data_IF_887533078077
#
_entry.id   IF_887533078077
#
_cell.length_a   1.000
_cell.length_b   1.000
_cell.length_c   1.000
_cell.angle_alpha   90.00
_cell.angle_beta   90.00
_cell.angle_gamma   90.00
#
_symmetry.space_group_name_H-M   'P 1'
#
loop_
_entity.id
_entity.type
_entity.pdbx_description
1 polymer ?
#
# COMPACT_ATOMS: atom_id res chain seq x y z
N UNK A 1 -4.97 -6.31 24.90
CA UNK A 1 -4.50 -4.43 25.30
C UNK A 1 -5.61 -4.18 24.79
N UNK A 2 -7.08 -2.80 25.29
CA UNK A 2 -8.16 -2.45 24.97
C UNK A 2 -7.96 -0.98 25.55
N UNK A 3 -8.34 0.15 24.77
CA UNK A 3 -8.05 1.44 24.71
C UNK A 3 -7.05 2.33 24.39
N UNK A 4 -6.82 3.43 24.92
CA UNK A 4 -5.49 4.41 24.41
C UNK A 4 -4.68 4.14 25.45
N UNK A 5 -3.32 3.58 25.08
CA UNK A 5 -2.40 2.85 25.58
C UNK A 5 -0.84 3.28 25.55
N UNK A 6 -0.77 4.77 25.91
CA UNK A 6 0.57 5.67 25.36
C UNK A 6 1.88 5.51 25.80
N UNK A 7 1.45 4.77 26.80
CA UNK A 7 2.94 3.83 27.26
C UNK A 7 3.14 2.03 26.99
N UNK A 8 2.66 1.93 26.45
CA UNK A 8 2.76 0.28 26.34
C UNK A 8 3.58 0.40 24.54
N UNK A 9 3.90 -0.85 24.69
CA UNK A 9 5.01 -1.14 23.54
C UNK A 9 5.31 -2.54 23.10
N UNK A 10 5.29 -2.64 21.81
CA UNK A 10 6.17 -3.96 21.18
C UNK A 10 7.54 -3.69 20.75
N UNK A 11 8.29 -3.65 21.41
CA UNK A 11 9.82 -2.92 20.71
C UNK A 11 10.99 -4.47 21.15
N UNK A 12 11.98 -4.09 20.17
CA UNK A 12 13.28 -4.71 19.90
C UNK A 12 12.84 -6.19 20.21
N UNK A 13 11.96 -6.92 19.55
CA UNK A 13 11.80 -8.56 19.45
C UNK A 13 12.03 -8.82 18.30
N UNK A 14 12.85 -10.02 18.03
CA UNK A 14 12.45 -11.43 17.25
C UNK A 14 11.28 -12.06 17.14
N UNK A 15 10.90 -12.13 16.43
CA UNK A 15 8.67 -12.72 16.48
C UNK A 15 8.90 -13.83 15.31
N UNK A 16 9.28 -15.16 15.60
CA UNK A 16 9.59 -16.16 14.29
C UNK A 16 8.69 -17.51 14.30
N UNK A 17 8.76 -18.00 13.01
CA UNK A 17 7.89 -19.04 12.94
C UNK A 17 6.57 -18.77 13.80
N UNK A 18 5.59 -18.17 13.54
CA UNK A 18 4.34 -17.96 14.17
C UNK A 18 3.09 -18.85 13.41
N UNK A 19 2.84 -19.74 14.29
CA UNK A 19 1.60 -20.23 13.42
C UNK A 19 0.35 -19.66 12.92
N UNK A 20 0.12 -18.09 14.10
CA UNK A 20 -0.53 -16.92 13.62
C UNK A 20 0.11 -16.07 13.66
N UNK A 21 -0.70 -14.82 13.69
CA UNK A 21 -0.35 -13.35 13.55
C UNK A 21 1.05 -13.37 14.44
N UNK A 22 1.79 -12.47 13.81
CA UNK A 22 2.88 -11.76 14.69
C UNK A 22 2.24 -10.65 15.65
N UNK A 23 2.08 -9.51 15.35
CA UNK A 23 1.11 -8.35 16.11
C UNK A 23 0.07 -8.10 15.51
N UNK A 24 -1.17 -8.18 16.92
CA UNK A 24 -2.30 -7.59 16.20
C UNK A 24 -2.49 -6.13 17.12
N UNK A 25 -3.18 -5.66 16.69
CA UNK A 25 -3.63 -4.12 17.10
C UNK A 25 -4.87 -4.12 17.24
N UNK A 26 -6.02 -4.67 18.19
CA UNK A 26 -7.60 -4.57 18.06
C UNK A 26 -7.86 -3.97 19.73
N UNK A 27 -8.90 -2.91 19.07
CA UNK A 27 -9.39 -1.75 19.85
C UNK A 27 -8.60 -1.00 20.75
N UNK A 28 -7.08 -0.76 20.31
CA UNK A 28 -5.80 -0.15 20.82
C UNK A 28 -5.30 1.10 19.93
N UNK A 29 -5.35 2.02 20.70
CA UNK A 29 -4.68 3.68 20.13
C UNK A 29 -4.40 3.87 20.56
N UNK A 30 -3.01 4.66 20.32
CA UNK A 30 -1.59 5.05 20.81
C UNK A 30 -0.28 4.36 20.89
N UNK A 31 -0.44 2.63 20.84
CA UNK A 31 0.67 1.90 21.17
C UNK A 31 1.90 2.04 20.12
N UNK A 32 2.85 1.93 20.48
CA UNK A 32 3.90 1.75 20.03
C UNK A 32 4.63 0.33 19.04
N UNK A 33 4.59 -0.18 18.03
CA UNK A 33 4.91 -1.41 17.64
C UNK A 33 6.70 -0.92 17.10
N UNK A 34 7.41 -1.06 17.15
CA UNK A 34 8.66 -0.35 16.75
C UNK A 34 10.10 -1.11 16.87
N UNK A 35 11.28 -1.07 15.68
CA UNK A 35 12.21 -2.09 15.34
C UNK A 35 11.94 -3.66 15.81
N UNK A 36 11.04 -4.41 15.33
CA UNK A 36 10.43 -5.62 15.67
C UNK A 36 11.09 -6.10 14.29
N UNK A 37 11.69 -7.66 14.31
CA UNK A 37 11.84 -8.43 13.19
C UNK A 37 10.94 -9.26 13.37
N UNK A 38 10.38 -9.51 12.08
CA UNK A 38 9.37 -10.99 12.08
C UNK A 38 9.22 -11.80 10.93
N UNK A 39 9.43 -13.43 11.10
CA UNK A 39 10.12 -14.13 10.03
C UNK A 39 9.30 -15.06 9.80
N UNK A 40 8.62 -15.80 8.95
CA UNK A 40 7.64 -16.95 8.93
C UNK A 40 6.54 -16.88 9.69
N UNK A 41 5.87 -15.65 9.10
CA UNK A 41 4.44 -15.77 9.93
C UNK A 41 3.22 -16.24 9.44
N UNK A 42 2.84 -16.95 9.61
CA UNK A 42 0.93 -17.24 9.17
C UNK A 42 0.22 -16.08 9.40
N UNK A 43 -0.77 -16.24 8.49
CA UNK A 43 -1.41 -14.89 8.42
C UNK A 43 -1.42 -13.25 8.69
N UNK A 44 -1.51 -12.72 8.53
CA UNK A 44 -1.82 -10.92 8.33
C UNK A 44 -0.54 -10.65 9.73
N UNK A 45 1.02 -10.18 9.41
CA UNK A 45 2.17 -10.38 10.46
C UNK A 45 1.54 -9.25 11.65
N UNK A 46 1.87 -7.73 11.01
CA UNK A 46 1.23 -6.41 12.08
C UNK A 46 -0.71 -6.23 11.24
N UNK A 47 -1.21 -5.97 12.35
CA UNK A 47 -3.01 -6.24 12.12
C UNK A 47 -3.58 -5.58 12.89
N UNK A 48 -3.64 -4.35 12.25
CA UNK A 48 -4.76 -3.12 12.68
C UNK A 48 -6.18 -3.78 12.32
N UNK A 49 -7.12 -4.38 13.04
CA UNK A 49 -8.14 -5.38 12.91
C UNK A 49 -9.48 -4.24 12.69
N UNK A 50 -9.72 -4.07 13.55
CA UNK A 50 -11.48 -3.52 13.13
C UNK A 50 -11.94 -2.38 12.64
N UNK A 51 -10.91 -1.62 12.07
CA UNK A 51 -10.93 0.21 11.80
C UNK A 51 -11.41 1.09 12.63
N UNK A 52 -11.07 0.45 14.00
CA UNK A 52 -11.43 1.98 14.97
C UNK A 52 -10.13 1.53 15.15
N UNK A 53 -8.93 1.55 15.65
CA UNK A 53 -7.77 1.40 15.98
C UNK A 53 -6.82 2.99 15.37
N UNK A 54 -6.17 3.90 16.01
CA UNK A 54 -5.89 5.31 15.86
C UNK A 54 -4.66 5.54 16.48
N UNK A 55 -3.94 5.83 15.99
CA UNK A 55 -3.13 6.84 15.89
C UNK A 55 -1.79 5.64 17.07
N UNK A 56 -1.42 4.68 16.63
CA UNK A 56 -0.83 3.83 16.59
C UNK A 56 0.33 4.22 15.86
N UNK A 57 1.63 4.39 16.31
CA UNK A 57 3.30 4.52 15.49
C UNK A 57 3.58 2.83 15.55
N UNK A 58 3.20 2.57 14.64
CA UNK A 58 4.66 1.20 13.86
C UNK A 58 5.50 1.97 12.70
N UNK A 59 6.63 1.80 13.18
CA UNK A 59 8.21 2.02 12.78
C UNK A 59 9.28 1.34 12.84
N UNK A 60 9.83 1.33 11.73
CA UNK A 60 11.04 0.56 11.73
C UNK A 60 10.90 -0.62 11.61
N UNK A 61 10.07 -1.84 11.83
CA UNK A 61 9.90 -3.23 11.46
C UNK A 61 10.46 -3.33 10.34
N UNK A 62 10.71 -5.02 10.85
CA UNK A 62 11.02 -5.43 9.44
C UNK A 62 9.82 -7.05 9.68
N UNK A 63 9.27 -6.98 8.43
CA UNK A 63 8.21 -8.43 8.28
C UNK A 63 8.60 -8.99 6.94
N UNK A 64 9.13 -10.22 7.12
CA UNK A 64 10.01 -11.23 5.70
C UNK A 64 9.10 -12.37 5.66
N UNK A 65 8.62 -13.13 4.99
CA UNK A 65 7.77 -14.61 4.49
C UNK A 65 6.32 -14.62 5.40
N UNK A 66 5.71 -13.36 5.42
CA UNK A 66 4.50 -13.54 5.63
C UNK A 66 3.30 -14.85 4.70
N UNK A 67 3.20 -16.01 4.97
CA UNK A 67 2.71 -17.05 5.01
C UNK A 67 1.05 -17.11 4.74
N UNK A 68 0.25 -17.67 3.76
CA UNK A 68 -0.99 -17.86 3.91
C UNK A 68 -1.45 -18.81 5.46
N UNK A 69 -2.55 -18.58 6.03
CA UNK A 69 -3.14 -19.37 7.20
C UNK A 69 -4.72 -19.33 6.88
N UNK A 70 -5.20 -20.71 7.02
CA UNK A 70 -6.39 -21.23 6.45
C UNK A 70 -7.23 -20.93 7.55
N UNK A 71 -6.98 -21.00 8.91
CA UNK A 71 -7.57 -21.45 10.16
C UNK A 71 -7.76 -19.97 11.01
N UNK A 72 -7.82 -18.64 10.47
CA UNK A 72 -7.74 -16.96 10.54
C UNK A 72 -9.09 -16.75 9.85
N UNK A 73 -8.99 -15.36 9.60
CA UNK A 73 -9.55 -15.07 8.83
C UNK A 73 -9.67 -15.11 7.73
N UNK A 74 -10.74 -14.89 6.61
CA UNK A 74 -10.58 -15.39 5.07
C UNK A 74 -9.82 -14.36 4.34
N UNK A 75 -9.28 -13.34 4.73
CA UNK A 75 -8.21 -12.72 4.20
C UNK A 75 -6.79 -13.05 4.60
N UNK A 76 -6.70 -13.73 5.96
CA UNK A 76 -5.56 -14.14 6.07
C UNK A 76 -4.59 -15.63 4.81
N UNK A 77 -5.82 -16.05 4.03
CA UNK A 77 -5.73 -16.68 2.94
C UNK A 77 -4.88 -15.82 2.07
N UNK A 78 -4.53 -14.82 2.10
CA UNK A 78 -4.04 -13.42 0.75
C UNK A 78 -3.01 -12.49 1.79
N UNK A 79 -2.32 -13.10 2.89
CA UNK A 79 -1.93 -12.06 4.12
C UNK A 79 -1.11 -10.98 3.50
N UNK A 80 -1.19 -9.85 4.34
CA UNK A 80 0.09 -8.51 3.86
C UNK A 80 0.90 -8.80 5.17
N UNK A 81 2.05 -8.37 5.04
CA UNK A 81 2.91 -7.95 5.64
C UNK A 81 2.36 -7.18 6.81
N UNK A 82 1.85 -5.98 6.52
CA UNK A 82 1.15 -5.03 7.49
C UNK A 82 -0.60 -4.74 6.85
N UNK A 83 -1.05 -5.13 7.43
CA UNK A 83 -3.09 -5.39 7.10
C UNK A 83 -3.40 -3.94 8.34
N UNK A 84 -4.14 -2.36 7.70
CA UNK A 84 -4.45 -1.77 7.87
C UNK A 84 -5.83 -1.48 7.81
N UNK A 85 -6.55 -1.71 7.92
CA UNK A 85 -8.25 -0.96 8.41
C UNK A 85 -8.46 0.57 8.76
N UNK A 86 -7.30 1.12 9.08
CA UNK A 86 -7.98 2.91 9.23
C UNK A 86 -6.57 3.37 8.93
N UNK A 87 -7.06 4.59 8.58
CA UNK A 87 -5.44 5.55 7.59
C UNK A 87 -5.32 6.34 8.61
N UNK A 88 -5.86 6.82 9.83
CA UNK A 88 -5.35 7.39 11.08
C UNK A 88 -4.32 6.69 11.92
N UNK A 89 -3.51 6.35 11.16
CA UNK A 89 -2.34 5.38 11.86
C UNK A 89 -0.51 5.90 11.33
N UNK A 90 0.13 5.96 12.15
CA UNK A 90 1.55 6.25 11.36
C UNK A 90 2.60 5.21 11.79
N UNK A 91 3.01 4.82 9.99
CA UNK A 91 3.70 4.30 9.16
C UNK A 91 4.87 4.76 8.79
N UNK A 92 6.06 4.37 9.74
CA UNK A 92 7.40 5.26 8.75
C UNK A 92 8.48 4.00 8.93
N UNK A 93 9.25 3.88 7.86
CA UNK A 93 10.61 3.48 7.67
C UNK A 93 10.27 2.04 7.51
N UNK A 94 8.99 1.81 7.61
CA UNK A 94 9.13 -0.73 7.88
C UNK A 94 9.24 -0.75 6.60
N UNK A 95 9.43 -2.54 6.89
CA UNK A 95 10.66 -2.96 5.49
C UNK A 95 9.14 -4.20 5.48
N UNK A 96 8.66 -4.19 3.88
CA UNK A 96 7.57 -5.45 4.04
C UNK A 96 8.85 -6.12 3.15
N UNK A 97 9.45 -7.47 3.51
CA UNK A 97 10.39 -8.29 2.86
C UNK A 97 9.64 -10.03 1.58
N UNK A 98 8.63 -9.65 1.67
CA UNK A 98 8.13 -11.26 1.17
C UNK A 98 6.84 -11.48 2.04
N UNK A 99 5.68 -11.38 1.32
CA UNK A 99 4.43 -11.94 1.37
C UNK A 99 3.59 -13.24 0.26
N UNK A 100 3.02 -13.96 0.50
CA UNK A 100 2.25 -14.56 -0.78
C UNK A 100 1.82 -13.52 -1.36
N UNK A 101 1.25 -12.89 -0.82
CA UNK A 101 0.23 -11.36 -1.67
C UNK A 101 0.61 -9.82 -1.38
N UNK A 102 0.59 -9.34 -0.29
CA UNK A 102 0.63 -7.83 -0.35
C UNK A 102 1.55 -7.89 1.05
N UNK A 103 2.24 -6.54 0.47
CA UNK A 103 3.39 -5.86 1.38
C UNK A 103 2.70 -4.48 2.83
N UNK A 104 1.93 -4.04 2.24
CA UNK A 104 0.91 -3.72 2.71
C UNK A 104 -0.38 -3.02 2.10
N UNK A 105 -1.24 -3.71 3.08
CA UNK A 105 -2.79 -3.98 2.50
C UNK A 105 -3.27 -2.83 3.19
N UNK A 106 -3.54 -1.58 3.05
CA UNK A 106 -4.48 -0.39 3.69
C UNK A 106 -6.17 -0.88 2.93
N UNK A 107 -6.82 -1.57 3.72
CA UNK A 107 -7.78 -2.54 4.00
C UNK A 107 -9.32 -1.58 4.41
N UNK A 108 -9.21 -0.17 4.32
CA UNK A 108 -10.22 0.71 4.74
C UNK A 108 -11.69 0.19 4.44
N UNK A 109 -12.40 0.46 5.92
CA UNK A 109 -13.89 -0.07 5.87
C UNK A 109 -14.51 1.05 5.89
N UNK A 110 -15.88 0.98 5.50
CA UNK A 110 -16.56 2.04 5.28
C UNK A 110 -17.21 2.42 7.10
N UNK A 111 -16.94 1.88 7.64
CA UNK A 111 -17.50 2.17 8.99
C UNK A 111 -16.68 0.97 9.87
N UNK A 112 -16.08 0.95 11.27
CA UNK A 112 -15.58 0.28 12.17
C UNK A 112 -16.27 -1.13 12.09
N UNK A 113 -15.73 -2.54 12.06
CA UNK A 113 -16.00 -3.86 11.94
C UNK A 113 -16.12 -4.20 13.38
N UNK A 114 -16.34 -5.52 12.98
CA UNK A 114 -16.29 -6.94 13.93
C UNK A 114 -16.64 -6.29 15.72
N UNK A 115 -15.54 -6.40 16.63
CA UNK A 115 -16.17 -6.52 18.22
C UNK A 115 -15.74 -5.03 18.30
N UNK A 116 -15.03 -3.87 17.22
CA UNK A 116 -15.30 -2.50 17.94
C UNK A 116 -15.78 -1.80 16.59
N UNK A 117 -17.58 -2.43 16.31
CA UNK A 117 -18.52 -1.90 15.35
C UNK A 117 -18.96 -0.44 15.34
N UNK A 118 -18.56 0.95 15.12
CA UNK A 118 -19.40 1.75 15.05
C UNK A 118 -19.23 2.57 13.96
N UNK A 119 -20.79 2.98 13.61
CA UNK A 119 -21.19 3.50 12.34
C UNK A 119 -20.60 5.03 12.32
N UNK A 120 -20.40 5.55 13.38
CA UNK A 120 -19.59 7.06 13.42
C UNK A 120 -18.34 6.88 12.88
N UNK A 121 -17.44 5.93 13.03
CA UNK A 121 -15.80 5.92 12.65
C UNK A 121 -15.79 5.37 11.12
N UNK A 122 -15.50 6.77 10.53
CA UNK A 122 -15.29 6.37 8.90
C UNK A 122 -14.15 6.17 8.66
N UNK A 123 -13.33 5.51 8.39
CA UNK A 123 -12.21 4.88 7.99
C UNK A 123 -12.20 5.42 6.34
N UNK A 124 -12.77 4.96 5.37
CA UNK A 124 -12.48 5.59 4.35
C UNK A 124 -12.13 7.37 4.17
N UNK A 125 -13.17 8.11 5.30
CA UNK A 125 -12.89 9.48 5.17
C UNK A 125 -12.20 10.16 6.44
N UNK A 126 -11.21 9.50 6.51
CA UNK A 126 -10.56 9.45 7.65
C UNK A 126 -8.89 10.28 7.03
N UNK A 127 -8.77 10.94 7.90
CA UNK A 127 -6.83 11.57 7.46
C UNK A 127 -6.03 10.37 7.71
N UNK A 128 -5.16 10.35 6.73
CA UNK A 128 -3.73 9.44 7.20
C UNK A 128 -3.19 10.18 8.07
N UNK A 129 -2.92 9.25 8.93
CA UNK A 129 -1.81 9.96 10.10
C UNK A 129 -0.56 10.03 9.56
N UNK A 130 0.62 9.00 8.66
CA UNK A 130 1.81 9.14 8.17
C UNK A 130 1.95 8.18 7.69
N UNK A 131 2.61 7.88 6.24
CA UNK A 131 2.67 7.01 5.44
C UNK A 131 4.29 7.35 4.86
N UNK A 132 5.19 6.85 5.03
CA UNK A 132 6.58 7.81 4.65
C UNK A 132 7.85 6.50 5.05
N UNK A 133 8.75 6.29 4.13
CA UNK A 133 9.63 5.82 3.88
C UNK A 133 9.47 4.06 4.01
N UNK A 134 8.36 3.90 3.73
CA UNK A 134 8.26 2.32 4.01
C UNK A 134 9.02 1.24 2.63
N UNK A 135 9.14 0.51 3.00
CA UNK A 135 9.22 -0.16 1.17
C UNK A 135 9.09 -1.60 1.32
N UNK A 136 8.15 -1.95 0.25
CA UNK A 136 7.38 -3.03 0.14
C UNK A 136 8.39 -4.19 -1.08
N UNK A 137 8.77 -5.54 -0.69
CA UNK A 137 9.04 -6.10 -1.86
C UNK A 137 9.42 -7.62 -2.00
N UNK A 138 9.78 -8.43 -3.26
CA UNK A 138 9.74 -9.39 -3.26
C UNK A 138 8.15 -10.48 -2.65
N UNK A 139 6.93 -9.36 -2.97
CA UNK A 139 5.67 -9.89 -2.11
C UNK A 139 4.54 -10.42 -3.70
N UNK A 140 3.66 -11.31 -3.68
CA UNK A 140 2.94 -11.80 -4.47
C UNK A 140 2.26 -11.38 -5.56
N UNK A 141 1.86 -10.08 -4.96
CA UNK A 141 0.93 -9.46 -5.81
C UNK A 141 1.28 -7.66 -5.53
N UNK A 142 1.09 -7.22 -4.33
CA UNK A 142 1.11 -5.36 -4.75
C UNK A 142 1.75 -4.88 -3.18
N UNK A 143 2.76 -4.21 -3.55
CA UNK A 143 3.48 -3.57 -2.91
C UNK A 143 3.10 -2.58 -1.38
N UNK A 144 2.26 -2.11 -2.48
CA UNK A 144 1.14 -1.17 -1.41
C UNK A 144 -0.46 -1.18 -2.13
N UNK A 145 -1.57 -1.63 -0.95
CA UNK A 145 -2.68 -1.57 -1.85
C UNK A 145 -3.72 -0.62 -1.07
N UNK A 146 -4.37 0.04 -1.88
CA UNK A 146 -5.38 1.09 -1.03
C UNK A 146 -6.66 0.60 -1.63
N UNK A 147 -7.54 -0.07 -0.72
CA UNK A 147 -8.43 -0.47 -0.59
C UNK A 147 -9.84 -0.16 0.33
N UNK A 148 -10.47 0.08 0.17
CA UNK A 148 -11.80 -0.12 -1.07
C UNK A 148 -12.00 1.79 -1.40
N UNK A 149 -11.14 2.18 -0.81
CA UNK A 149 -11.08 3.75 -1.26
C UNK A 149 -10.26 4.32 0.03
N UNK A 150 -10.06 5.55 -0.41
CA UNK A 150 -9.66 7.03 0.55
C UNK A 150 -9.82 8.25 -0.14
N UNK A 151 -10.80 8.61 0.79
CA UNK A 151 -11.03 10.10 1.08
C UNK A 151 -10.85 11.06 1.52
N UNK A 152 -10.04 11.58 2.24
CA UNK A 152 -9.48 12.19 3.19
C UNK A 152 -10.06 13.59 3.35
N UNK A 153 -10.72 13.99 4.12
CA UNK A 153 -11.04 15.54 4.02
C UNK A 153 -9.30 16.50 3.37
N UNK A 154 -8.34 16.10 4.16
CA UNK A 154 -7.27 17.07 3.61
C UNK A 154 -6.42 16.03 2.56
N UNK A 155 -5.59 16.93 2.25
CA UNK A 155 -4.53 15.85 1.11
C UNK A 155 -3.84 15.15 2.07
N UNK A 156 -3.99 14.27 2.14
CA UNK A 156 -3.14 12.65 1.88
C UNK A 156 -1.47 12.17 1.62
N UNK A 157 -0.60 12.22 2.06
CA UNK A 157 0.58 12.03 1.33
C UNK A 157 1.34 10.62 1.58
N UNK A 158 1.05 9.72 0.41
CA UNK A 158 2.15 8.85 0.84
C UNK A 158 3.28 9.14 0.35
N UNK A 159 4.05 9.34 1.30
CA UNK A 159 5.88 10.05 1.12
C UNK A 159 6.89 8.58 1.21
N UNK A 160 7.74 9.22 -0.27
CA UNK A 160 8.81 7.88 -0.07
C UNK A 160 9.21 6.74 0.11
N UNK A 161 7.91 5.97 -0.18
CA UNK A 161 7.19 4.97 -0.71
C UNK A 161 8.20 4.11 -1.83
N UNK A 162 9.09 3.07 -1.49
CA UNK A 162 9.66 2.09 -2.84
C UNK A 162 8.77 0.78 -2.46
N UNK A 163 8.94 0.11 -3.97
CA UNK A 163 8.30 -0.59 -4.25
C UNK A 163 9.57 -1.42 -5.26
N UNK A 164 9.63 -2.45 -4.98
CA UNK A 164 10.19 -3.39 -6.26
C UNK A 164 10.17 -4.87 -6.28
N UNK A 165 10.08 -5.45 -6.85
CA UNK A 165 10.28 -7.01 -7.46
C UNK A 165 8.89 -7.29 -6.48
N UNK A 166 7.47 -6.67 -7.00
CA UNK A 166 6.04 -7.35 -6.59
C UNK A 166 5.69 -7.72 -7.89
N UNK A 167 5.03 -9.15 -7.44
CA UNK A 167 4.82 -9.90 -8.25
C UNK A 167 2.82 -9.50 -9.25
N UNK A 168 2.47 -8.12 -9.02
CA UNK A 168 1.79 -7.81 -9.58
C UNK A 168 1.88 -6.04 -10.08
N UNK A 169 1.87 -5.12 -8.82
CA UNK A 169 1.88 -4.20 -8.64
C UNK A 169 2.69 -3.42 -7.41
N UNK A 170 3.59 -2.24 -7.72
CA UNK A 170 4.18 -1.63 -6.60
C UNK A 170 2.99 -1.24 -6.14
N UNK A 171 2.98 -0.43 -6.34
CA UNK A 171 1.24 0.48 -5.42
C UNK A 171 0.06 0.84 -6.54
N UNK A 172 -1.07 -0.09 -5.61
CA UNK A 172 -2.59 -0.10 -6.33
C UNK A 172 -3.10 0.95 -5.53
N UNK A 173 -4.14 1.73 -6.33
CA UNK A 173 -5.46 2.65 -5.48
C UNK A 173 -6.17 2.03 -6.33
N UNK A 174 -7.51 1.86 -5.35
CA UNK A 174 -8.87 2.36 -5.72
C UNK A 174 -9.59 3.43 -5.20
N UNK A 175 -10.57 3.92 -6.02
CA UNK A 175 -11.42 5.24 -5.37
C UNK A 175 -10.64 6.36 -4.33
N UNK A 176 -9.75 6.54 -5.13
CA UNK A 176 -8.85 7.55 -4.29
C UNK A 176 -9.41 9.38 -4.90
N UNK A 177 -8.96 9.97 -3.38
CA UNK A 177 -9.91 11.40 -3.39
C UNK A 177 -8.27 12.06 -3.38
N UNK A 178 -7.62 12.69 -2.57
CA UNK A 178 -7.23 13.67 -2.27
C UNK A 178 -5.62 12.91 -1.76
N UNK A 179 -5.08 12.20 -2.66
CA UNK A 179 -4.23 11.51 -2.67
C UNK A 179 -2.89 11.89 -3.34
N UNK A 180 -1.79 12.17 -2.69
CA UNK A 180 -0.92 12.74 -3.22
C UNK A 180 0.35 11.21 -3.37
N UNK A 181 1.06 10.64 -4.10
CA UNK A 181 2.31 9.80 -4.33
C UNK A 181 3.09 10.37 -4.47
N UNK A 182 3.81 11.00 -3.42
CA UNK A 182 5.35 12.08 -3.83
C UNK A 182 6.42 11.13 -3.50
N UNK A 183 7.40 11.36 -4.03
CA UNK A 183 9.08 10.83 -4.37
C UNK A 183 8.91 9.24 -4.21
N UNK A 184 7.92 8.59 -4.59
CA UNK A 184 7.75 7.18 -4.34
C UNK A 184 8.58 6.41 -5.66
N UNK A 185 9.63 5.60 -5.56
CA UNK A 185 10.43 4.74 -6.36
C UNK A 185 9.69 3.32 -5.99
N UNK A 186 9.60 3.23 -7.96
CA UNK A 186 8.92 1.75 -8.31
C UNK A 186 9.85 0.85 -9.27
N UNK A 187 10.35 -0.22 -8.66
CA UNK A 187 11.32 -0.72 -10.26
C UNK A 187 11.26 -2.16 -9.93
N UNK A 188 11.25 -2.39 -11.57
CA UNK A 188 10.87 -3.51 -11.73
C UNK A 188 9.38 -4.73 -11.16
N UNK A 189 8.30 -3.95 -11.15
CA UNK A 189 7.17 -4.52 -10.16
C UNK A 189 6.74 -5.30 -11.58
N UNK A 190 6.29 -6.50 -11.84
CA UNK A 190 6.23 -7.54 -13.03
C UNK A 190 4.95 -6.56 -13.82
N UNK A 191 3.28 -6.53 -13.60
CA UNK A 191 2.64 -6.12 -14.61
C UNK A 191 2.73 -4.48 -14.49
N UNK A 192 2.40 -3.67 -13.37
CA UNK A 192 2.24 -2.03 -13.46
C UNK A 192 3.41 -1.78 -12.31
N UNK A 193 3.68 -0.27 -12.43
CA UNK A 193 4.19 -0.23 -11.21
C UNK A 193 3.51 0.48 -10.37
N UNK A 194 3.02 1.46 -10.87
CA UNK A 194 1.78 2.10 -10.26
C UNK A 194 0.04 2.44 -10.76
N UNK A 195 -0.60 1.76 -10.06
CA UNK A 195 -2.15 2.22 -11.03
C UNK A 195 -2.88 2.69 -10.21
N UNK A 196 -4.18 3.22 -10.59
CA UNK A 196 -5.43 3.60 -9.88
C UNK A 196 -6.56 3.33 -10.89
N UNK A 197 -7.64 2.49 -9.75
CA UNK A 197 -8.73 2.28 -11.27
C UNK A 197 -9.51 3.55 -11.03
N UNK A 198 -10.03 4.27 -9.87
CA UNK A 198 -11.20 5.00 -10.01
C UNK A 198 -10.38 6.19 -8.54
N UNK A 199 -11.21 7.82 -8.98
CA UNK A 199 -10.78 9.16 -8.70
C UNK A 199 -11.61 9.46 -8.26
N UNK A 200 -11.86 10.46 -6.98
CA UNK A 200 -13.51 10.71 -6.61
C UNK A 200 -12.99 11.91 -5.63
N UNK A 201 -11.79 13.48 -6.51
CA UNK A 201 -11.38 14.37 -6.06
C UNK A 201 -11.69 15.42 -6.80
N UNK A 202 -11.81 16.24 -6.39
CA UNK A 202 -11.57 17.69 -7.54
C UNK A 202 -10.24 17.52 -8.64
N UNK A 203 -10.59 18.53 -9.67
CA UNK A 203 -8.87 18.77 -10.47
C UNK A 203 -7.94 18.68 -9.29
N UNK A 204 -7.26 17.92 -10.22
CA UNK A 204 -5.80 17.60 -9.60
C UNK A 204 -5.42 17.93 -8.03
N UNK A 205 -6.42 17.36 -6.97
CA UNK A 205 -6.35 16.95 -5.97
C UNK A 205 -5.75 15.90 -5.88
N UNK A 206 -6.14 14.71 -6.72
CA UNK A 206 -4.82 13.27 -7.02
C UNK A 206 -3.23 13.33 -7.79
N UNK A 207 -2.38 13.40 -7.23
CA UNK A 207 -1.30 13.42 -7.71
C UNK A 207 -0.29 12.42 -7.39
N UNK A 208 0.93 12.55 -8.45
CA UNK A 208 1.73 11.47 -8.65
C UNK A 208 3.29 12.50 -8.45
N UNK A 209 3.59 12.64 -7.81
CA UNK A 209 4.76 14.14 -7.51
C UNK A 209 6.47 13.77 -7.80
N UNK A 210 7.31 13.48 -8.28
CA UNK A 210 8.63 13.08 -8.18
C UNK A 210 8.73 11.64 -8.05
N UNK A 211 8.41 11.10 -8.75
CA UNK A 211 8.53 9.65 -8.78
C UNK A 211 9.17 9.00 -9.67
N UNK A 212 9.75 7.92 -9.34
CA UNK A 212 11.01 6.91 -9.82
C UNK A 212 10.02 5.49 -10.46
N UNK A 213 10.29 5.56 -12.01
CA UNK A 213 9.58 4.43 -12.18
C UNK A 213 11.20 3.86 -13.06
N UNK A 214 11.32 2.27 -12.96
CA UNK A 214 12.30 1.82 -13.72
C UNK A 214 12.07 0.41 -13.91
N UNK A 215 11.78 0.31 -15.65
CA UNK A 215 11.10 -0.92 -15.87
C UNK A 215 11.63 -2.02 -15.74
N UNK A 216 13.44 -1.88 -16.40
CA UNK A 216 13.97 -2.83 -15.96
C UNK A 216 15.28 -2.67 -15.38
N UNK A 217 15.53 -3.46 -14.19
CA UNK A 217 17.07 -3.53 -13.56
C UNK A 217 18.04 -4.58 -13.25
N UNK A 218 19.06 -4.44 -13.91
CA UNK A 218 20.34 -5.25 -14.04
C UNK A 218 20.50 -5.92 -12.59
N UNK A 219 20.48 -4.70 -11.31
CA UNK A 219 20.69 -5.24 -9.90
C UNK A 219 19.89 -6.19 -9.32
N UNK A 220 18.63 -6.35 -9.41
CA UNK A 220 17.59 -6.53 -8.94
C UNK A 220 16.71 -7.90 -9.92
N UNK A 221 16.93 -7.88 -11.04
CA UNK A 221 16.06 -8.23 -12.09
C UNK A 221 15.14 -8.10 -12.25
N UNK A 222 14.17 -8.75 -13.36
CA UNK A 222 12.97 -8.40 -13.48
C UNK A 222 12.95 -7.55 -14.66
N UNK A 223 11.26 -7.00 -15.04
CA UNK A 223 10.89 -6.08 -15.70
C UNK A 223 9.26 -5.38 -15.38
N UNK A 224 9.10 -4.57 -15.29
CA UNK A 224 7.87 -4.01 -15.63
C UNK A 224 7.08 -3.76 -17.07
N UNK A 225 6.18 -4.25 -17.09
CA UNK A 225 5.02 -3.76 -18.34
C UNK A 225 4.70 -2.62 -18.72
N UNK A 226 4.20 -1.88 -17.58
CA UNK A 226 3.87 -0.69 -17.64
C UNK A 226 4.35 0.24 -16.19
N UNK A 227 4.91 1.09 -16.41
CA UNK A 227 5.13 2.19 -15.32
C UNK A 227 4.05 2.71 -14.80
N UNK A 228 3.24 3.44 -15.56
CA UNK A 228 1.98 4.02 -14.91
C UNK A 228 0.99 3.98 -15.47
N UNK A 229 -0.48 3.44 -14.91
CA UNK A 229 -1.42 3.24 -15.46
C UNK A 229 -2.79 4.21 -14.86
N UNK A 230 -3.15 5.02 -15.25
CA UNK A 230 -4.36 5.55 -14.88
C UNK A 230 -5.80 5.53 -14.41
N UNK A 231 -6.42 6.49 -13.71
CA UNK A 231 -8.00 5.88 -13.82
C UNK A 231 -8.41 6.78 -15.32
N UNK A 232 -10.06 6.25 -15.43
CA UNK A 232 -10.28 7.18 -17.03
C UNK A 232 -10.81 8.68 -16.36
N UNK A 233 -10.13 9.39 -16.14
CA UNK A 233 -10.58 10.58 -15.74
C UNK A 233 -8.94 10.89 -16.15
N UNK A 234 -9.66 12.98 -16.19
CA UNK A 234 -8.30 13.63 -16.94
C UNK A 234 -8.28 14.82 -15.40
N UNK A 235 -8.80 14.29 -14.28
CA UNK A 235 -8.63 15.38 -12.67
C UNK A 235 -7.88 14.69 -12.08
N UNK A 236 -6.49 14.35 -12.70
CA UNK A 236 -5.29 13.75 -11.96
C UNK A 236 -3.88 14.18 -12.69
N UNK A 237 -2.70 14.55 -11.79
CA UNK A 237 -1.48 15.25 -12.15
C UNK A 237 -0.65 14.36 -12.05
N UNK A 238 0.48 14.44 -13.05
CA UNK A 238 1.82 13.38 -13.26
C UNK A 238 2.99 14.85 -13.49
N UNK A 239 3.70 14.94 -11.97
CA UNK A 239 4.45 16.20 -11.67
C UNK A 239 5.72 15.24 -11.39
N UNK A 240 7.09 15.85 -12.20
CA UNK A 240 8.58 15.63 -12.31
C UNK A 240 8.82 14.44 -11.72
N UNK A 241 7.83 13.48 -12.37
CA UNK A 241 8.38 12.05 -12.82
C UNK A 241 9.60 11.64 -13.78
N UNK A 242 10.36 10.69 -13.61
CA UNK A 242 11.57 10.22 -14.33
C UNK A 242 11.31 8.47 -14.72
N UNK A 243 11.88 8.09 -15.73
CA UNK A 243 10.90 7.19 -16.50
C UNK A 243 12.43 6.63 -17.05
N UNK A 244 13.17 5.36 -16.59
CA UNK A 244 14.13 4.63 -16.95
C UNK A 244 13.68 2.94 -17.58
N UNK A 245 14.45 2.56 -18.09
CA UNK A 245 14.84 1.42 -19.32
C UNK A 245 13.20 0.74 -19.37
N UNK A 246 12.40 1.77 -20.11
CA UNK A 246 11.18 0.95 -20.42
C UNK A 246 11.56 0.77 -21.83
N UNK A 247 11.72 -0.70 -22.70
CA UNK A 247 12.46 -0.62 -23.85
C UNK A 247 11.08 -1.76 -24.50
N UNK A 248 11.70 -2.45 -25.58
CA UNK A 248 10.33 -2.72 -26.68
C UNK A 248 9.50 -3.87 -25.77
N UNK A 249 7.83 -3.81 -25.85
CA UNK A 249 7.26 -4.77 -25.26
C UNK A 249 6.72 -3.97 -24.31
N UNK A 250 7.54 -2.82 -23.55
CA UNK A 250 7.11 -1.68 -22.31
C UNK A 250 6.95 -0.94 -22.95
N UNK A 251 6.27 -0.04 -21.74
CA UNK A 251 5.34 1.30 -21.89
C UNK A 251 5.58 1.76 -20.50
N UNK A 252 5.93 3.47 -20.36
CA UNK A 252 6.18 4.31 -19.12
C UNK A 252 4.88 4.32 -18.71
N UNK A 253 4.18 4.91 -19.94
CA UNK A 253 2.47 5.61 -19.75
C UNK A 253 2.05 3.86 -20.14
N UNK A 254 0.74 3.52 -19.89
CA UNK A 254 -0.40 3.18 -20.50
C UNK A 254 -1.76 3.50 -20.98
N UNK A 255 -2.50 2.67 -21.27
CA UNK A 255 -3.93 3.05 -21.37
C UNK A 255 -4.61 3.06 -20.03
N UNK A 256 -5.97 4.02 -20.23
CA UNK A 256 -6.42 3.81 -18.58
C UNK A 256 -6.82 2.85 -18.15
N UNK A 257 -6.80 2.19 -16.61
CA UNK A 257 -7.33 1.01 -16.60
C UNK A 257 -8.73 0.96 -16.53
N UNK A 258 -9.72 -0.02 -17.42
CA UNK A 258 -10.79 -0.38 -18.03
C UNK A 258 -11.54 0.59 -18.47
N UNK A 259 -10.42 1.17 -19.17
CA UNK A 259 -10.88 1.49 -20.94
C UNK A 259 -11.12 1.02 -21.86
N UNK A 260 -12.43 1.25 -22.62
CA UNK A 260 -12.68 0.07 -23.83
C UNK A 260 -11.34 0.51 -24.74
N UNK A 261 -11.25 -0.77 -25.47
CA UNK A 261 -10.11 -0.82 -26.83
C UNK A 261 -10.85 -0.27 -28.14
N UNK A 262 -12.33 0.22 -28.20
CA UNK A 262 -13.18 1.07 -29.37
C UNK A 262 -12.85 2.11 -29.27
N UNK A 263 -12.82 2.43 -28.24
CA UNK A 263 -12.89 4.14 -27.52
C UNK A 263 -11.72 4.82 -27.50
N UNK A 264 -11.81 6.37 -28.27
CA UNK A 264 -10.98 7.22 -28.08
C UNK A 264 -11.22 7.57 -26.51
N UNK A 265 -10.30 6.81 -25.55
CA UNK A 265 -11.00 7.63 -24.20
C UNK A 265 -9.79 8.36 -23.61
N UNK A 266 -8.94 9.01 -24.46
CA UNK A 266 -7.99 9.91 -24.08
C UNK A 266 -6.12 9.72 -23.96
N UNK A 267 -6.22 8.01 -23.19
CA UNK A 267 -4.78 7.83 -22.75
C UNK A 267 -4.75 6.92 -24.28
N UNK A 268 -3.30 7.28 -24.37
CA UNK A 268 -2.18 6.35 -25.22
C UNK A 268 -1.24 6.33 -24.28
N UNK A 269 -0.93 4.74 -25.12
CA UNK A 269 0.86 4.51 -24.67
C UNK A 269 1.91 5.00 -25.02
N UNK A 270 2.56 5.66 -24.48
CA UNK A 270 3.34 6.19 -24.25
C UNK A 270 4.71 5.28 -24.18
N UNK A 271 5.52 5.35 -25.30
CA UNK A 271 7.33 4.85 -24.98
C UNK A 271 8.05 6.03 -25.19
N UNK A 272 8.62 5.68 -24.36
CA UNK A 272 10.23 6.91 -24.45
C UNK A 272 11.52 5.95 -25.17
N UNK A 273 11.38 6.15 -26.05
CA UNK A 273 12.62 5.62 -26.80
C UNK A 273 13.93 6.48 -26.21
#
# INVERSE_FOLDING_TARGET
MIGRVTKSFVKNNTIRNSYNRGTTIHGVHYLTVAYNSYYNTMGHTIFVEDAAETRNLIMYNVVAGTKPSFSLLNTDTTPGCFWITHPNNIFIGNRAAGSSNYGFWMDYQDTAIGPSFNPRIKPTLSKLGEFKGNVAHSVGNYGLRIFHGHKPPVTALYQDHMSYKCGKTGIMGKDLGKIWFKNVILVSNKAVSLTFDSISAGRFENRVDGAIFVGKSKLIGGSTNRALVGPPSDDWLVSDARFYNFGSGTGAIGQCKGCESNKDNGARTQNFQ
#
